data_IF_758417942542
#
_entry.id   IF_758417942542
#
_cell.length_a   1.000
_cell.length_b   1.000
_cell.length_c   1.000
_cell.angle_alpha   90.00
_cell.angle_beta   90.00
_cell.angle_gamma   90.00
#
_symmetry.space_group_name_H-M   'P 1'
#
loop_
_entity.id
_entity.type
_entity.pdbx_description
1 polymer ?
#
# COMPACT_ATOMS: atom_id res chain seq x y z
N UNK A 1 21.38 21.02 63.95
CA UNK A 1 21.38 21.24 62.99
C UNK A 1 21.22 19.59 62.20
N UNK A 2 20.17 19.17 62.42
CA UNK A 2 20.01 18.08 61.66
C UNK A 2 19.84 18.32 59.83
N UNK A 3 20.37 17.63 59.07
CA UNK A 3 20.41 17.56 58.31
C UNK A 3 20.01 16.97 57.42
N UNK A 4 18.41 16.97 56.61
CA UNK A 4 17.22 16.27 55.62
C UNK A 4 18.27 15.71 54.46
N UNK A 5 18.99 14.78 54.73
CA UNK A 5 19.40 13.88 53.29
C UNK A 5 17.49 13.57 52.86
N UNK A 6 17.38 14.46 51.54
CA UNK A 6 16.67 14.76 50.64
C UNK A 6 16.83 13.56 49.64
N UNK A 7 16.31 11.86 49.39
CA UNK A 7 16.76 10.61 48.84
C UNK A 7 16.28 11.06 47.40
N UNK A 8 17.66 11.61 46.82
CA UNK A 8 17.13 11.63 44.92
C UNK A 8 15.90 10.80 44.59
N UNK A 9 15.08 11.29 43.90
CA UNK A 9 14.08 10.65 43.32
C UNK A 9 14.53 10.26 42.18
N UNK A 10 15.14 8.87 41.79
CA UNK A 10 15.82 8.17 40.72
C UNK A 10 14.44 7.80 40.23
N UNK A 11 14.26 7.96 38.51
CA UNK A 11 13.43 7.34 38.23
C UNK A 11 13.39 6.26 37.60
N UNK A 12 12.60 5.04 38.77
CA UNK A 12 12.68 3.89 38.15
C UNK A 12 12.83 3.37 37.11
N UNK A 13 13.22 2.55 36.27
CA UNK A 13 12.86 2.23 34.78
C UNK A 13 11.68 2.43 34.37
N UNK A 14 11.49 3.34 33.88
CA UNK A 14 9.65 2.98 33.31
C UNK A 14 9.40 1.80 32.81
N UNK A 15 8.97 1.28 33.53
CA UNK A 15 8.05 -0.14 33.27
C UNK A 15 6.95 0.18 32.10
N UNK A 16 7.74 0.54 30.64
CA UNK A 16 6.53 0.82 29.94
C UNK A 16 5.80 -0.56 29.39
N UNK A 17 5.25 -1.41 28.80
CA UNK A 17 4.92 -2.29 28.32
C UNK A 17 5.55 -3.22 27.96
N UNK A 18 5.71 -4.69 28.61
CA UNK A 18 6.67 -6.09 28.27
C UNK A 18 7.33 -5.73 26.76
N UNK A 19 8.29 -6.07 26.74
CA UNK A 19 9.33 -5.97 25.45
C UNK A 19 8.62 -6.60 24.10
N UNK A 20 7.54 -7.26 24.27
CA UNK A 20 6.49 -8.15 23.07
C UNK A 20 5.53 -7.07 22.21
N UNK A 21 5.02 -6.15 23.62
CA UNK A 21 4.52 -5.17 22.82
C UNK A 21 4.42 -4.33 22.09
N UNK A 22 5.72 -3.61 21.79
CA UNK A 22 6.41 -2.83 20.74
C UNK A 22 6.55 -4.08 19.48
N UNK A 23 6.94 -5.04 19.39
CA UNK A 23 6.88 -6.20 19.05
C UNK A 23 6.06 -6.98 18.25
N UNK A 24 4.81 -6.71 18.67
CA UNK A 24 3.65 -7.25 18.50
C UNK A 24 2.81 -5.91 17.39
N UNK A 25 3.00 -5.00 17.87
CA UNK A 25 2.64 -4.00 17.31
C UNK A 25 3.07 -3.46 15.89
N UNK A 26 4.77 -4.07 15.94
CA UNK A 26 5.63 -3.59 14.43
C UNK A 26 4.84 -4.94 13.62
N UNK A 27 4.63 -5.91 14.21
CA UNK A 27 4.59 -7.18 13.30
C UNK A 27 3.12 -7.21 13.11
N UNK A 28 2.39 -6.34 13.54
CA UNK A 28 1.01 -5.76 12.95
C UNK A 28 0.99 -4.54 11.94
N UNK A 29 1.44 -4.00 12.15
CA UNK A 29 2.11 -2.56 11.05
C UNK A 29 2.63 -3.31 10.04
N UNK A 30 3.66 -4.14 10.29
CA UNK A 30 4.23 -4.99 8.80
C UNK A 30 3.21 -5.32 8.16
N UNK A 31 2.19 -6.53 8.83
CA UNK A 31 0.81 -6.97 7.99
C UNK A 31 0.21 -5.82 6.94
N UNK A 32 -0.24 -4.79 8.04
CA UNK A 32 -1.13 -3.92 7.70
C UNK A 32 -0.06 -3.23 5.93
N UNK A 33 0.79 -3.06 5.93
CA UNK A 33 1.86 -2.66 5.44
C UNK A 33 1.59 -3.53 3.97
N UNK A 34 1.96 -4.19 3.53
CA UNK A 34 2.06 -5.79 3.00
C UNK A 34 0.55 -5.52 2.71
N UNK A 35 -0.39 -5.58 3.02
CA UNK A 35 -1.61 -5.48 2.44
C UNK A 35 -1.77 -4.85 2.05
N UNK A 36 -2.17 -3.46 2.21
CA UNK A 36 -2.31 -2.16 2.03
C UNK A 36 -1.22 -2.26 0.26
N UNK A 37 -0.07 -2.59 0.42
CA UNK A 37 1.05 -2.56 -1.10
C UNK A 37 0.08 -3.59 -2.00
N UNK A 38 -0.15 -4.89 -1.41
CA UNK A 38 -0.68 -5.89 -2.30
C UNK A 38 -2.02 -5.19 -3.47
N UNK A 39 -3.08 -4.17 -2.46
CA UNK A 39 -3.96 -3.58 -2.69
C UNK A 39 -3.37 -2.55 -3.76
N UNK A 40 -2.79 -1.64 -3.54
CA UNK A 40 -2.14 -1.21 -4.62
C UNK A 40 -1.37 -1.42 -5.81
N UNK A 41 -0.86 -2.29 -5.98
CA UNK A 41 -0.05 -3.53 -7.21
C UNK A 41 -1.39 -3.81 -7.61
N UNK A 42 -2.93 -4.49 -7.33
CA UNK A 42 -4.10 -5.21 -7.64
C UNK A 42 -4.60 -3.29 -8.60
N UNK A 43 -4.66 -2.32 -7.86
CA UNK A 43 -5.39 -1.12 -8.52
C UNK A 43 -4.78 -0.61 -9.89
N UNK A 44 -5.63 -0.31 -10.53
CA UNK A 44 -4.79 0.04 -12.23
C UNK A 44 -4.40 1.27 -11.61
N UNK A 45 -3.45 1.87 -12.30
CA UNK A 45 -2.59 3.24 -12.38
C UNK A 45 -3.74 4.55 -12.77
N UNK A 46 -4.05 5.19 -11.89
CA UNK A 46 -4.49 6.39 -12.07
C UNK A 46 -3.28 7.86 -12.13
N UNK A 47 -3.88 8.60 -12.66
CA UNK A 47 -3.08 9.93 -13.01
C UNK A 47 -2.83 10.70 -11.89
N UNK A 48 -3.21 10.06 -10.41
CA UNK A 48 -2.33 11.07 -9.15
C UNK A 48 -2.05 9.60 -8.23
N UNK A 49 -0.87 9.60 -7.75
CA UNK A 49 -0.25 8.38 -6.88
C UNK A 49 -1.11 8.38 -5.49
N UNK A 50 -1.59 9.57 -5.15
CA UNK A 50 -2.16 10.26 -4.05
C UNK A 50 -3.74 9.44 -4.33
N UNK A 51 -3.86 9.32 -4.95
CA UNK A 51 -5.58 8.76 -4.88
C UNK A 51 -5.60 7.31 -5.15
N UNK A 52 -4.42 6.96 -5.71
CA UNK A 52 -4.26 5.69 -5.74
C UNK A 52 -3.73 4.35 -4.46
N UNK A 53 -3.29 5.20 -3.99
CA UNK A 53 -2.30 5.29 -1.88
C UNK A 53 -4.01 5.28 -1.15
N UNK A 54 -4.68 6.45 -1.24
CA UNK A 54 -5.55 6.40 -0.58
C UNK A 54 -6.63 5.28 -0.64
N UNK A 55 -7.15 4.82 -2.54
CA UNK A 55 -7.43 4.24 -2.62
C UNK A 55 -7.32 2.38 -2.11
N UNK A 56 -6.13 2.40 -2.17
CA UNK A 56 -5.46 1.06 -1.37
C UNK A 56 -5.71 0.93 -0.05
N UNK A 57 -5.78 2.13 0.73
CA UNK A 57 -5.70 2.03 2.42
C UNK A 57 -7.63 1.93 2.56
N UNK A 58 -8.41 2.60 1.44
CA UNK A 58 -10.26 2.18 1.51
C UNK A 58 -10.37 0.74 1.42
N UNK A 59 -9.50 0.21 0.06
CA UNK A 59 -9.77 -1.32 -0.29
C UNK A 59 -9.13 -2.21 1.32
N UNK A 60 -8.36 -2.07 1.68
CA UNK A 60 -8.22 -2.76 2.93
C UNK A 60 -8.38 -2.62 4.26
N UNK A 61 -8.91 -1.07 4.44
CA UNK A 61 -10.40 -0.52 5.52
C UNK A 61 -11.46 -1.46 5.29
N UNK A 62 -12.01 -1.39 3.85
CA UNK A 62 -13.26 -2.03 3.79
C UNK A 62 -13.07 -4.12 3.53
N UNK A 63 -11.88 -4.24 3.16
CA UNK A 63 -11.88 -5.66 3.62
C UNK A 63 -11.61 -6.41 5.05
N UNK A 64 -11.30 -5.41 5.82
CA UNK A 64 -11.11 -5.97 7.25
C UNK A 64 -11.66 -4.82 8.03
N UNK A 65 -13.12 -4.78 8.26
CA UNK A 65 -14.13 -4.20 9.16
C UNK A 65 -13.70 -4.60 10.08
N UNK A 66 -14.18 -3.31 11.40
CA UNK A 66 -13.89 -3.40 13.30
C UNK A 66 -14.87 -4.62 12.89
N UNK A 67 -14.37 -5.39 14.07
CA UNK A 67 -14.98 -7.16 14.28
C UNK A 67 -15.28 -8.34 13.50
N UNK A 68 -14.17 -7.79 12.20
CA UNK A 68 -13.95 -8.93 11.25
C UNK A 68 -13.62 -10.22 12.40
N UNK A 69 -14.97 -11.65 12.35
CA UNK A 69 -14.12 -13.01 12.86
C UNK A 69 -13.47 -13.39 11.93
N UNK A 70 -12.50 -13.79 12.17
CA UNK A 70 -11.53 -14.66 12.12
C UNK A 70 -11.62 -16.32 12.15
N UNK A 71 -12.07 -16.69 10.75
CA UNK A 71 -11.78 -18.00 11.01
C UNK A 71 -11.18 -19.08 11.69
N UNK A 72 -11.73 -19.69 13.12
CA UNK A 72 -11.05 -20.42 13.95
C UNK A 72 -10.95 -21.90 13.11
N UNK A 73 -11.47 -22.05 12.04
CA UNK A 73 -11.53 -23.40 11.50
C UNK A 73 -11.34 -23.17 9.88
N UNK A 74 -10.32 -22.86 9.29
CA UNK A 74 -9.61 -22.65 8.01
C UNK A 74 -9.91 -23.98 7.09
N UNK A 75 -10.74 -23.59 5.52
CA UNK A 75 -10.75 -25.07 4.98
C UNK A 75 -9.19 -25.13 4.39
N UNK A 76 -9.27 -26.90 4.20
CA UNK A 76 -7.94 -27.75 4.31
C UNK A 76 -6.62 -27.21 2.92
N UNK A 77 -7.27 -26.35 2.14
CA UNK A 77 -6.58 -25.94 0.88
C UNK A 77 -5.42 -25.13 1.21
N UNK A 78 -4.82 -24.71 2.49
CA UNK A 78 -4.03 -24.11 3.01
C UNK A 78 -2.80 -25.15 3.65
N UNK A 79 -2.51 -26.14 2.92
CA UNK A 79 -1.47 -27.03 3.94
C UNK A 79 0.18 -26.96 3.46
N UNK A 80 0.51 -25.99 4.59
CA UNK A 80 1.69 -25.89 4.99
C UNK A 80 2.33 -26.76 5.31
N UNK A 81 3.61 -27.31 5.62
CA UNK A 81 4.19 -28.99 6.12
C UNK A 81 3.77 -28.89 7.81
N UNK A 82 3.19 -29.44 8.56
CA UNK A 82 2.61 -30.09 9.49
C UNK A 82 3.96 -29.43 10.81
N UNK A 83 5.77 -29.46 10.65
CA UNK A 83 6.07 -29.16 11.51
C UNK A 83 6.67 -27.98 12.04
N UNK A 84 5.82 -26.61 11.86
CA UNK A 84 5.95 -25.36 12.67
C UNK A 84 4.47 -24.48 12.92
N UNK A 85 5.13 -24.22 13.91
CA UNK A 85 3.56 -23.24 14.69
C UNK A 85 3.25 -22.40 13.83
N UNK A 86 1.75 -22.66 13.05
CA UNK A 86 1.11 -21.53 12.55
C UNK A 86 -0.56 -21.08 11.99
N UNK A 87 -1.10 -21.29 12.76
CA UNK A 87 -2.49 -20.61 13.30
C UNK A 87 -1.94 -18.85 12.52
N UNK A 88 -1.47 -18.25 12.26
CA UNK A 88 -0.83 -16.78 12.16
C UNK A 88 -0.53 -16.91 10.52
N UNK A 89 -0.11 -17.94 9.68
CA UNK A 89 0.21 -17.65 8.53
C UNK A 89 -1.35 -18.32 7.87
N UNK A 90 -2.07 -18.80 8.28
CA UNK A 90 -3.45 -19.06 8.00
C UNK A 90 -4.28 -17.49 7.95
N UNK A 91 -4.00 -17.45 8.98
CA UNK A 91 -5.12 -16.32 9.19
C UNK A 91 -4.47 -14.94 8.23
N UNK A 92 -3.37 -14.71 8.06
CA UNK A 92 -2.34 -13.98 7.11
C UNK A 92 -2.69 -13.74 5.98
N UNK A 93 -3.06 -15.53 5.42
CA UNK A 93 -3.46 -15.43 4.15
C UNK A 93 -5.34 -15.59 3.88
N UNK A 94 -5.83 -15.85 4.78
CA UNK A 94 -6.94 -15.27 4.91
C UNK A 94 -7.67 -13.78 4.49
N UNK A 95 -6.79 -12.63 4.91
CA UNK A 95 -6.75 -11.43 5.50
C UNK A 95 -6.25 -11.06 3.87
N UNK A 96 -5.46 -11.69 3.35
CA UNK A 96 -4.51 -11.33 1.73
C UNK A 96 -5.83 -11.68 0.92
N UNK A 97 -6.41 -12.59 0.84
CA UNK A 97 -7.57 -13.59 -0.35
C UNK A 97 -8.40 -12.27 0.10
N UNK A 98 -9.07 -11.69 1.22
CA UNK A 98 -9.85 -10.69 0.90
C UNK A 98 -9.70 -9.69 0.47
N UNK A 99 -8.31 -9.32 0.55
CA UNK A 99 -7.83 -7.96 0.26
C UNK A 99 -7.70 -8.06 -1.54
N UNK A 100 -7.34 -9.26 -1.80
CA UNK A 100 -6.88 -9.75 -3.33
C UNK A 100 -8.56 -9.39 -3.73
N UNK A 101 -10.09 -10.28 -3.15
CA UNK A 101 -10.78 -10.29 -3.79
C UNK A 101 -11.58 -9.02 -4.18
N UNK A 102 -11.51 -7.94 -2.96
CA UNK A 102 -11.61 -7.01 -2.93
C UNK A 102 -11.08 -5.50 -3.88
N UNK A 103 -9.65 -5.45 -3.82
CA UNK A 103 -9.08 -4.57 -4.90
C UNK A 103 -9.23 -5.28 -6.32
N UNK A 104 -9.52 -6.54 -6.49
CA UNK A 104 -10.18 -7.29 -7.71
C UNK A 104 -11.38 -6.27 -8.96
N UNK A 105 -12.47 -6.80 -7.18
CA UNK A 105 -13.57 -6.40 -7.37
C UNK A 105 -13.86 -5.10 -7.68
N UNK A 106 -13.30 -4.02 -7.08
CA UNK A 106 -13.23 -2.38 -7.18
C UNK A 106 -12.45 -1.96 -8.48
N UNK A 107 -11.20 -2.59 -8.66
CA UNK A 107 -10.50 -3.03 -10.02
C UNK A 107 -11.14 -2.91 -11.47
N UNK A 108 -12.49 -4.10 -11.16
CA UNK A 108 -13.04 -4.38 -12.24
C UNK A 108 -14.50 -3.25 -12.14
N UNK A 109 -14.94 -2.57 -11.20
CA UNK A 109 -16.05 -1.51 -11.28
C UNK A 109 -15.89 0.28 -11.92
N UNK A 110 -13.91 0.13 -12.08
CA UNK A 110 -13.20 1.40 -12.56
C UNK A 110 -13.95 1.40 -13.91
N UNK A 111 -14.20 3.27 -13.99
CA UNK A 111 -14.66 3.28 -15.60
C UNK A 111 -13.15 3.57 -16.59
N UNK A 112 -14.02 3.35 -17.44
CA UNK A 112 -13.20 3.05 -19.02
C UNK A 112 -11.84 4.33 -19.22
N UNK A 113 -12.70 5.62 -18.89
CA UNK A 113 -11.69 6.66 -18.38
C UNK A 113 -10.65 6.44 -17.88
N UNK A 114 -10.81 5.78 -15.80
CA UNK A 114 -9.27 5.23 -15.83
C UNK A 114 -8.00 3.75 -16.46
N UNK A 115 -9.11 3.24 -17.20
CA UNK A 115 -8.41 2.42 -17.75
C UNK A 115 -7.66 3.02 -18.74
N UNK A 116 -7.85 4.03 -19.41
CA UNK A 116 -7.16 5.00 -20.87
C UNK A 116 -6.13 5.48 -20.12
N UNK A 117 -6.46 6.47 -18.85
CA UNK A 117 -5.22 7.03 -17.44
C UNK A 117 -4.51 6.06 -17.44
N UNK A 118 -4.80 4.46 -17.62
CA UNK A 118 -3.81 3.83 -16.58
C UNK A 118 -2.72 3.47 -17.67
N UNK A 119 -2.93 3.18 -19.27
CA UNK A 119 -1.97 3.37 -19.93
C UNK A 119 -1.11 4.55 -19.94
N UNK A 120 -1.50 5.81 -19.63
CA UNK A 120 -0.24 7.21 -19.62
C UNK A 120 0.17 7.24 -18.53
N UNK A 121 -0.16 6.24 -17.50
CA UNK A 121 0.41 6.77 -16.07
C UNK A 121 1.56 5.95 -15.92
N UNK A 122 2.52 6.62 -15.16
CA UNK A 122 3.96 5.99 -14.84
C UNK A 122 3.33 5.02 -14.15
N UNK A 123 3.97 3.19 -14.27
CA UNK A 123 3.97 2.60 -13.71
C UNK A 123 5.06 2.85 -12.21
N UNK A 124 4.95 3.11 -11.53
CA UNK A 124 5.77 2.77 -10.12
C UNK A 124 6.29 1.74 -9.87
N UNK A 125 7.91 1.90 -9.42
CA UNK A 125 8.41 0.43 -9.21
C UNK A 125 8.04 -0.26 -7.77
N UNK A 126 8.42 -1.75 -8.22
CA UNK A 126 8.08 -2.45 -6.96
C UNK A 126 8.97 -2.44 -5.67
N UNK A 127 9.56 -1.30 -5.71
CA UNK A 127 10.36 -0.53 -3.96
C UNK A 127 9.51 0.67 -3.97
N UNK A 128 8.07 1.06 -4.40
CA UNK A 128 7.27 2.00 -4.38
C UNK A 128 6.42 1.36 -2.62
N UNK A 129 6.82 1.68 -1.42
CA UNK A 129 6.16 1.57 -0.45
C UNK A 129 5.39 2.82 -0.27
N UNK A 130 3.47 2.13 -0.20
CA UNK A 130 2.53 3.38 0.03
C UNK A 130 2.28 3.51 1.65
N UNK A 131 2.81 3.14 2.54
CA UNK A 131 2.71 3.11 3.89
C UNK A 131 4.15 4.35 4.45
N UNK A 132 4.97 4.40 3.86
CA UNK A 132 6.42 5.14 4.42
C UNK A 132 5.74 6.61 4.44
N UNK A 133 6.49 7.33 5.49
CA UNK A 133 6.17 8.57 6.21
C UNK A 133 7.34 9.16 5.43
N UNK A 134 8.42 8.60 5.00
CA UNK A 134 9.38 9.11 3.85
C UNK A 134 9.38 9.06 2.78
N UNK A 135 8.59 9.79 1.88
CA UNK A 135 8.84 9.52 0.62
C UNK A 135 9.99 10.36 -0.58
N UNK A 136 10.29 9.34 -0.78
CA UNK A 136 11.53 8.96 -1.56
C UNK A 136 11.13 10.19 -2.73
N UNK A 137 12.13 11.59 -2.67
CA UNK A 137 12.49 12.47 -3.57
C UNK A 137 12.50 12.63 -4.54
N UNK A 138 13.71 11.75 -4.65
CA UNK A 138 13.71 11.07 -6.48
C UNK A 138 13.32 10.66 -6.97
N UNK A 139 12.18 9.55 -6.47
CA UNK A 139 10.81 8.77 -6.82
C UNK A 139 9.96 9.88 -7.94
N UNK A 140 9.41 11.16 -7.14
CA UNK A 140 8.85 12.00 -7.27
C UNK A 140 9.70 12.66 -8.80
N UNK A 141 10.83 12.87 -8.79
CA UNK A 141 11.65 14.22 -10.08
C UNK A 141 11.90 13.00 -10.83
N UNK A 142 11.71 12.02 -10.73
CA UNK A 142 11.86 10.76 -11.94
C UNK A 142 10.13 10.19 -13.01
N UNK A 143 9.26 10.66 -11.97
CA UNK A 143 7.53 10.39 -12.25
C UNK A 143 7.56 11.62 -13.46
N UNK A 144 7.87 13.37 -12.75
CA UNK A 144 7.67 14.18 -13.31
C UNK A 144 8.09 14.17 -14.77
N UNK A 145 9.29 13.32 -14.66
CA UNK A 145 10.41 13.74 -16.18
C UNK A 145 9.74 12.69 -17.01
N UNK A 146 9.28 11.57 -16.70
CA UNK A 146 8.42 10.87 -17.62
C UNK A 146 6.97 10.95 -17.62
N UNK A 147 6.44 12.08 -17.21
CA UNK A 147 4.75 12.45 -17.35
C UNK A 147 5.39 13.36 -18.59
N UNK A 148 6.35 14.42 -18.53
CA UNK A 148 7.12 15.35 -19.59
C UNK A 148 7.31 14.76 -20.86
N UNK A 149 7.93 13.64 -20.73
CA UNK A 149 8.77 12.97 -21.98
C UNK A 149 6.91 12.27 -22.95
N UNK A 150 5.99 11.96 -21.57
CA UNK A 150 4.87 10.94 -22.50
C UNK A 150 3.88 12.45 -23.54
N UNK A 151 4.10 13.74 -22.49
CA UNK A 151 3.04 14.71 -22.90
C UNK A 151 3.79 15.02 -24.29
N UNK A 152 5.23 15.43 -23.80
CA UNK A 152 5.82 16.10 -25.14
C UNK A 152 5.89 15.21 -26.90
N UNK A 153 6.09 13.55 -26.30
CA UNK A 153 5.58 12.80 -27.49
C UNK A 153 4.04 12.63 -28.22
N UNK A 154 2.95 12.73 -26.99
CA UNK A 154 1.54 13.11 -27.33
C UNK A 154 1.24 14.18 -28.57
N UNK A 155 1.79 15.59 -28.07
CA UNK A 155 1.61 16.74 -28.42
C UNK A 155 2.45 16.41 -30.04
N UNK A 156 3.79 15.88 -30.40
CA UNK A 156 4.56 15.86 -31.22
C UNK A 156 3.59 14.72 -32.36
N UNK A 157 3.18 13.61 -31.80
CA UNK A 157 1.78 12.84 -32.99
C UNK A 157 1.06 13.60 -33.31
N UNK A 158 0.47 14.34 -32.24
CA UNK A 158 -0.80 15.17 -32.30
C UNK A 158 -0.27 16.30 -34.09
N UNK A 159 0.82 17.12 -33.76
CA UNK A 159 1.44 17.72 -34.55
C UNK A 159 1.50 17.37 -35.55
N UNK A 160 2.02 16.44 -35.59
CA UNK A 160 2.83 15.40 -37.00
C UNK A 160 1.16 14.89 -37.60
N UNK A 161 0.50 14.48 -37.28
CA UNK A 161 -1.02 13.89 -37.69
C UNK A 161 -1.81 15.19 -38.51
N UNK A 162 -1.64 16.19 -37.56
CA UNK A 162 -2.50 17.96 -38.33
C UNK A 162 -1.33 18.38 -39.42
N UNK A 163 -0.13 18.23 -39.26
CA UNK A 163 0.38 18.85 -40.38
C UNK A 163 0.14 17.90 -41.91
N UNK A 164 -0.05 16.06 -41.30
CA UNK A 164 -0.36 15.45 -42.77
C UNK A 164 -1.35 15.62 -43.05
N UNK A 165 -2.43 15.79 -42.18
CA UNK A 165 -3.76 15.86 -42.78
C UNK A 165 -3.89 17.54 -43.87
N UNK A 166 -3.38 18.57 -42.88
CA UNK A 166 -3.44 19.37 -44.28
C UNK A 166 -2.33 19.39 -45.30
N UNK A 167 -1.14 18.47 -45.56
CA UNK A 167 -0.72 18.84 -46.38
C UNK A 167 -1.37 17.31 -47.60
N UNK A 168 -2.58 16.42 -47.04
CA UNK A 168 -3.41 15.62 -47.89
C UNK A 168 -4.35 16.14 -48.32
N UNK A 169 -5.11 17.21 -47.61
CA UNK A 169 -6.18 18.14 -48.14
C UNK A 169 -6.02 19.09 -49.62
#
# INVERSE_FOLDING_TARGET
MSATIETPIVPGPIQGPTREEPLVEALLLDDYRSLVHLAYLILPPAISRARRVAAAHAVVQCALPPGLALPRELPYSLIAPSDVTVPATRHREFLRRRVVQEATRQAAERSLLARIGSVIAPADGLEFDPCTIRPDRTAITRRCARGRRLAAAATLVLTAGILLALLTS
#
